data_IF_065002640037
#
_entry.id   IF_065002640037
#
_cell.length_a   1.000
_cell.length_b   1.000
_cell.length_c   1.000
_cell.angle_alpha   90.00
_cell.angle_beta   90.00
_cell.angle_gamma   90.00
#
_symmetry.space_group_name_H-M   'P 1'
#
loop_
_entity.id
_entity.type
_entity.pdbx_description
1 polymer ?
#
# COMPACT_ATOMS: atom_id res chain seq x y z
N UNK A 1 2.61 -15.24 16.32
CA UNK A 1 1.29 -14.93 15.32
C UNK A 1 2.16 -13.92 14.26
N UNK A 2 1.96 -14.12 12.82
CA UNK A 2 2.66 -13.35 11.91
C UNK A 2 2.00 -11.89 12.10
N UNK A 3 2.73 -10.81 11.73
CA UNK A 3 2.02 -9.42 11.63
C UNK A 3 2.11 -9.34 10.25
N UNK A 4 1.52 -8.19 10.14
CA UNK A 4 0.91 -7.90 8.64
C UNK A 4 0.69 -6.24 8.79
N UNK A 5 0.93 -5.50 7.99
CA UNK A 5 0.80 -3.71 7.38
C UNK A 5 0.01 -3.67 6.20
N UNK A 6 -1.16 -3.62 6.68
CA UNK A 6 -1.72 -3.12 5.03
C UNK A 6 -2.31 -1.82 4.85
N UNK A 7 -1.27 -1.04 3.93
CA UNK A 7 -1.51 0.43 3.77
C UNK A 7 -2.70 0.83 3.02
N UNK A 8 -3.67 1.78 3.08
CA UNK A 8 -4.10 2.57 2.57
C UNK A 8 -5.78 1.61 2.77
N UNK A 9 -5.46 0.58 4.19
CA UNK A 9 -6.59 0.41 4.89
C UNK A 9 -7.96 0.34 5.14
N UNK A 10 -8.12 1.60 4.71
CA UNK A 10 -9.58 2.27 5.01
C UNK A 10 -9.95 2.98 3.61
N UNK A 11 -9.38 2.39 2.37
CA UNK A 11 -9.77 2.48 0.85
C UNK A 11 -10.29 0.75 0.89
N UNK A 12 -11.24 0.62 -0.43
CA UNK A 12 -12.23 0.09 -0.96
C UNK A 12 -10.94 -1.58 -0.71
N UNK A 13 -10.12 -1.99 -1.54
CA UNK A 13 -9.25 -2.82 -1.90
C UNK A 13 -8.94 -3.31 -0.60
N UNK A 14 -8.32 -2.15 0.26
CA UNK A 14 -7.47 -2.40 1.40
C UNK A 14 -8.47 -2.48 2.53
N UNK A 15 -9.53 -2.23 2.74
CA UNK A 15 -10.53 -3.02 3.54
C UNK A 15 -10.87 -4.63 3.92
N UNK A 16 -11.04 -5.06 2.63
CA UNK A 16 -11.36 -6.09 2.42
C UNK A 16 -9.95 -7.04 2.53
N UNK A 17 -8.72 -6.60 2.26
CA UNK A 17 -7.27 -7.38 2.49
C UNK A 17 -7.79 -7.29 4.54
N UNK A 18 -7.66 -6.07 4.78
CA UNK A 18 -8.25 -6.16 6.15
C UNK A 18 -8.85 -7.36 6.74
N UNK A 19 -9.82 -7.35 6.33
CA UNK A 19 -10.93 -8.54 6.95
C UNK A 19 -10.51 -10.22 6.41
N UNK A 20 -9.66 -10.34 5.17
CA UNK A 20 -9.06 -11.55 4.98
C UNK A 20 -7.85 -11.52 5.76
N UNK A 21 -7.40 -11.01 5.46
CA UNK A 21 -5.88 -10.95 7.12
C UNK A 21 -6.24 -11.43 8.34
N UNK A 22 -7.38 -10.92 8.59
CA UNK A 22 -8.30 -11.45 9.96
C UNK A 22 -8.64 -12.90 10.26
N UNK A 23 -9.61 -13.20 8.93
CA UNK A 23 -9.68 -14.48 8.98
C UNK A 23 -8.71 -15.78 8.75
N UNK A 24 -7.75 -15.57 8.20
CA UNK A 24 -6.59 -16.05 8.31
C UNK A 24 -5.52 -15.92 9.81
N UNK A 25 -5.82 -15.20 10.59
CA UNK A 25 -5.72 -15.10 11.97
C UNK A 25 -3.96 -14.46 12.29
N UNK A 26 -3.93 -13.51 11.17
CA UNK A 26 -2.65 -12.38 11.45
C UNK A 26 -2.68 -11.46 12.23
N UNK A 27 -1.84 -10.72 12.97
CA UNK A 27 -1.51 -9.48 13.62
C UNK A 27 -1.54 -8.63 12.72
N UNK A 28 -2.70 -7.21 12.51
CA UNK A 28 -3.15 -6.65 11.30
C UNK A 28 -3.09 -5.37 12.09
N UNK A 29 -2.08 -4.68 10.99
CA UNK A 29 -2.01 -3.30 11.14
C UNK A 29 -2.86 -2.36 9.90
N UNK A 30 -3.73 -1.73 10.36
CA UNK A 30 -3.92 -0.97 9.29
C UNK A 30 -3.13 0.23 9.20
N UNK A 31 -2.61 0.64 7.67
CA UNK A 31 -1.75 1.79 7.64
C UNK A 31 -2.80 2.84 7.14
N UNK A 32 -3.08 3.53 7.96
CA UNK A 32 -4.28 4.98 7.24
C UNK A 32 -3.20 6.01 7.90
N UNK A 33 -3.90 7.69 6.78
CA UNK A 33 -3.64 9.19 6.64
C UNK A 33 -4.60 8.98 8.23
N UNK A 34 -4.19 10.10 8.98
CA UNK A 34 -4.97 10.42 10.37
C UNK A 34 -6.24 10.77 9.94
N UNK A 35 -6.44 11.68 8.39
CA UNK A 35 -8.16 12.14 8.08
C UNK A 35 -9.19 10.98 7.48
N UNK A 36 -7.91 9.82 7.33
CA UNK A 36 -8.89 8.65 6.90
C UNK A 36 -10.21 8.00 8.06
N UNK A 37 -11.24 8.01 7.19
CA UNK A 37 -12.44 7.38 7.13
C UNK A 37 -11.86 6.12 7.93
N UNK A 38 -12.42 5.33 9.19
CA UNK A 38 -12.23 3.97 10.32
C UNK A 38 -13.49 3.38 10.21
N UNK A 39 -14.29 3.66 9.26
CA UNK A 39 -15.91 3.14 9.07
C UNK A 39 -15.71 1.70 8.83
N UNK A 40 -15.06 1.01 8.17
CA UNK A 40 -14.24 -0.48 8.18
C UNK A 40 -13.50 -0.97 8.81
N UNK A 41 -12.83 -0.15 9.96
CA UNK A 41 -11.75 -0.75 10.67
C UNK A 41 -12.20 -0.68 11.77
N UNK A 42 -13.26 -1.12 12.43
CA UNK A 42 -14.20 -1.05 13.53
C UNK A 42 -13.77 -2.32 14.41
N UNK A 43 -13.32 -3.44 13.53
CA UNK A 43 -13.06 -4.63 14.65
C UNK A 43 -11.61 -3.71 15.64
N UNK A 44 -11.81 -4.65 16.98
CA UNK A 44 -11.11 -4.35 18.20
C UNK A 44 -9.75 -5.18 18.05
N UNK A 45 -9.76 -6.33 17.18
CA UNK A 45 -8.59 -6.69 16.54
C UNK A 45 -7.40 -6.07 15.88
N UNK A 46 -8.06 -5.02 15.32
CA UNK A 46 -6.92 -4.39 13.98
C UNK A 46 -6.36 -3.22 14.70
N UNK A 47 -5.03 -3.03 14.75
CA UNK A 47 -4.01 -2.03 15.13
C UNK A 47 -4.16 -0.92 14.09
N UNK A 48 -4.55 -0.02 14.53
CA UNK A 48 -4.45 1.50 13.99
C UNK A 48 -2.98 1.95 13.74
N UNK A 49 -2.41 2.55 12.77
CA UNK A 49 -1.02 3.11 12.32
C UNK A 49 -1.17 4.08 11.73
N UNK A 50 -1.43 5.35 11.82
CA UNK A 50 -1.52 6.65 11.35
C UNK A 50 0.15 6.89 10.54
N UNK A 51 0.00 6.64 9.14
CA UNK A 51 1.16 7.08 7.94
C UNK A 51 1.20 8.11 7.56
N UNK A 52 2.32 9.26 7.68
CA UNK A 52 2.06 10.37 6.21
C UNK A 52 3.26 10.29 5.41
N UNK A 53 2.62 9.31 4.70
CA UNK A 53 3.65 9.34 3.53
C UNK A 53 3.88 10.57 2.92
N UNK A 54 3.73 11.76 2.69
CA UNK A 54 3.92 12.88 1.88
C UNK A 54 5.39 13.61 3.02
N UNK A 55 5.02 13.36 4.16
CA UNK A 55 6.61 14.07 4.69
C UNK A 55 7.34 12.73 5.32
N UNK A 56 8.36 12.48 4.52
CA UNK A 56 9.43 11.65 4.73
C UNK A 56 9.80 11.40 6.61
N UNK A 57 9.95 13.05 7.17
CA UNK A 57 10.23 12.65 8.36
C UNK A 57 9.05 12.22 9.23
N UNK A 58 8.21 12.73 9.10
CA UNK A 58 6.58 11.99 10.07
C UNK A 58 6.45 11.01 9.74
N UNK A 59 6.85 10.08 8.71
CA UNK A 59 6.82 8.61 8.05
C UNK A 59 8.05 7.96 9.06
N UNK A 60 9.46 8.54 8.85
CA UNK A 60 10.05 7.85 9.77
C UNK A 60 9.73 7.80 11.46
N UNK A 61 9.33 9.30 11.79
CA UNK A 61 9.28 8.91 13.39
C UNK A 61 8.31 8.06 13.98
N UNK A 62 7.14 7.83 12.94
CA UNK A 62 5.84 6.89 12.84
C UNK A 62 6.40 6.05 13.17
N UNK A 63 6.96 5.30 11.97
CA UNK A 63 7.28 3.78 11.89
C UNK A 63 8.51 3.50 13.07
N UNK A 64 9.52 4.65 13.36
CA UNK A 64 10.52 4.08 14.58
C UNK A 64 9.85 3.89 15.95
N UNK A 65 8.40 4.79 16.27
CA UNK A 65 7.92 4.17 16.82
C UNK A 65 7.23 3.32 17.09
N UNK A 66 6.91 2.57 16.37
CA UNK A 66 6.12 1.46 15.96
C UNK A 66 7.16 0.02 16.17
N UNK A 67 8.98 0.57 15.65
CA UNK A 67 9.54 -0.70 15.86
C UNK A 67 10.36 -0.36 17.50
N UNK A 68 10.05 0.29 18.26
CA UNK A 68 10.37 0.55 19.32
C UNK A 68 9.24 -0.56 20.42
N UNK A 69 8.73 -0.99 19.51
CA UNK A 69 6.99 -2.21 20.21
C UNK A 69 7.11 -3.36 19.49
N UNK A 70 7.54 -3.54 18.32
CA UNK A 70 6.94 -5.21 17.18
C UNK A 70 8.42 -5.53 16.09
N UNK A 71 9.45 -4.24 16.20
CA UNK A 71 10.95 -4.15 15.36
C UNK A 71 10.43 -4.33 13.93
N UNK A 72 9.88 -5.20 13.64
CA UNK A 72 9.68 -5.03 12.02
C UNK A 72 8.23 -5.89 11.47
N UNK A 73 7.14 -5.71 10.88
CA UNK A 73 6.55 -6.52 10.23
C UNK A 73 7.08 -7.57 9.17
N UNK A 74 6.38 -8.85 9.11
CA UNK A 74 6.46 -9.87 8.55
C UNK A 74 6.18 -9.83 7.06
N UNK A 75 4.88 -9.28 7.18
CA UNK A 75 4.66 -8.82 5.83
C UNK A 75 3.91 -7.34 5.53
N UNK A 76 4.20 -6.80 4.11
CA UNK A 76 3.10 -5.52 3.88
C UNK A 76 2.80 -5.75 2.49
N UNK A 77 1.35 -5.20 2.56
CA UNK A 77 0.89 -4.89 1.45
C UNK A 77 0.10 -3.50 1.35
N UNK A 78 1.14 -2.67 0.38
CA UNK A 78 1.30 -1.37 0.10
C UNK A 78 -0.29 -1.01 -1.01
N UNK A 79 -1.45 -0.68 -0.18
CA UNK A 79 -2.39 -0.54 -1.64
C UNK A 79 -2.56 1.38 -1.50
N UNK A 80 -1.84 2.32 -0.64
CA UNK A 80 -2.43 3.51 -0.39
C UNK A 80 -1.51 3.83 -1.87
N UNK A 81 -2.82 4.79 -2.30
CA UNK A 81 -1.78 5.35 -3.82
C UNK A 81 -3.65 6.18 -4.35
N UNK A 82 -3.88 7.12 -5.44
CA UNK A 82 -4.81 7.53 -5.72
C UNK A 82 -5.05 6.85 -7.17
N UNK A 83 -6.31 6.87 -7.23
CA UNK A 83 -6.32 6.23 -8.78
C UNK A 83 -7.66 7.43 -9.93
N UNK A 84 -8.20 8.73 -9.09
CA UNK A 84 -8.20 9.54 -10.05
C UNK A 84 -7.51 11.00 -9.53
N UNK A 85 -7.52 11.76 -10.48
CA UNK A 85 -7.04 13.13 -9.68
C UNK A 85 -6.85 13.98 -10.94
N UNK A 86 -7.19 15.80 -10.78
CA UNK A 86 -7.80 16.74 -11.30
C UNK A 86 -6.10 17.02 -12.17
N UNK A 87 -5.18 17.39 -11.45
CA UNK A 87 -3.72 17.16 -11.51
C UNK A 87 -3.01 15.72 -11.33
N UNK A 88 -2.53 15.33 -13.21
CA UNK A 88 -1.84 14.15 -13.22
C UNK A 88 -0.35 14.19 -12.34
N UNK A 89 0.13 15.62 -12.53
CA UNK A 89 1.69 15.05 -11.26
C UNK A 89 1.22 14.43 -9.89
N UNK A 90 -0.10 14.26 -9.58
CA UNK A 90 -0.85 14.30 -8.00
C UNK A 90 -0.31 12.10 -8.81
N UNK A 91 -0.21 11.84 -9.61
CA UNK A 91 0.02 9.83 -9.69
C UNK A 91 1.22 9.86 -9.30
N UNK A 92 2.54 10.99 -10.05
CA UNK A 92 3.98 10.88 -9.49
C UNK A 92 4.18 11.46 -8.24
N UNK A 93 3.44 12.09 -8.06
CA UNK A 93 3.78 12.29 -6.53
C UNK A 93 3.31 11.27 -5.51
N UNK A 94 2.26 10.90 -5.56
CA UNK A 94 1.67 10.11 -4.48
C UNK A 94 1.74 8.15 -4.88
N UNK A 95 1.61 8.03 -6.02
CA UNK A 95 1.86 6.77 -6.16
C UNK A 95 3.22 6.25 -5.96
N UNK A 96 4.29 6.77 -6.71
CA UNK A 96 5.73 6.42 -7.18
C UNK A 96 6.17 7.65 -5.89
N UNK A 97 6.46 8.61 -5.80
CA UNK A 97 7.34 9.55 -4.72
C UNK A 97 6.95 8.52 -3.36
N UNK A 98 5.58 8.98 -2.83
CA UNK A 98 5.13 8.59 -1.04
C UNK A 98 6.34 6.92 -1.29
N UNK A 99 5.39 5.98 -2.09
CA UNK A 99 5.41 4.58 -2.37
C UNK A 99 7.79 4.72 -2.21
N UNK A 100 7.99 5.42 -2.69
CA UNK A 100 9.16 5.22 -3.00
C UNK A 100 9.75 5.59 -1.21
N UNK A 101 8.97 6.76 -0.63
CA UNK A 101 9.52 7.49 0.69
C UNK A 101 9.63 5.87 1.74
N UNK A 102 7.98 5.89 1.58
CA UNK A 102 7.86 4.27 2.56
C UNK A 102 8.71 3.71 2.44
N UNK A 103 9.53 2.92 1.49
CA UNK A 103 10.31 1.68 0.50
C UNK A 103 11.88 2.24 1.30
N UNK A 104 12.26 3.10 1.23
CA UNK A 104 13.66 3.80 1.51
C UNK A 104 13.53 4.24 3.17
N UNK A 105 12.53 4.43 3.77
CA UNK A 105 12.30 4.30 5.26
C UNK A 105 12.35 3.14 5.89
N UNK A 106 11.83 2.35 4.95
CA UNK A 106 11.80 1.21 5.32
C UNK A 106 12.91 0.37 5.43
N UNK A 107 13.90 0.70 5.28
CA UNK A 107 15.47 -0.12 4.68
C UNK A 107 16.47 0.64 5.79
N UNK A 108 16.40 1.89 5.82
CA UNK A 108 17.09 2.96 6.74
C UNK A 108 16.74 2.53 8.36
N UNK A 109 15.40 2.16 8.63
CA UNK A 109 15.34 1.24 9.96
C UNK A 109 15.63 -0.22 10.20
N UNK A 110 15.97 -0.65 9.04
CA UNK A 110 15.55 -2.24 9.01
C UNK A 110 14.43 -2.73 9.19
N UNK A 111 13.83 -2.80 8.54
CA UNK A 111 12.16 -2.64 8.51
C UNK A 111 11.82 -3.98 7.55
N UNK A 112 12.75 -3.82 6.97
CA UNK A 112 12.15 -4.92 5.81
C UNK A 112 11.55 -6.20 6.03
N UNK A 113 10.14 -6.41 5.55
CA UNK A 113 9.25 -7.17 5.39
C UNK A 113 9.71 -8.59 5.22
N UNK A 114 9.82 -9.91 5.24
CA UNK A 114 9.89 -11.12 4.58
C UNK A 114 9.13 -11.32 3.37
N UNK A 115 7.97 -9.89 3.07
CA UNK A 115 7.45 -10.22 1.55
C UNK A 115 6.71 -8.07 1.42
N UNK A 116 6.86 -8.12 0.60
CA UNK A 116 6.10 -6.54 0.62
C UNK A 116 5.46 -6.83 -1.00
N UNK A 117 4.62 -6.56 -1.17
CA UNK A 117 3.54 -6.37 -1.72
C UNK A 117 2.86 -5.25 -1.92
N UNK A 118 3.24 -4.83 -3.60
CA UNK A 118 2.26 -3.60 -4.42
C UNK A 118 1.39 -3.72 -5.17
N UNK A 119 0.21 -3.36 -4.55
CA UNK A 119 -1.32 -3.30 -5.64
C UNK A 119 -1.15 -2.32 -6.69
N UNK A 120 -0.65 -2.99 -8.05
CA UNK A 120 -0.46 -2.18 -8.99
C UNK A 120 -1.84 -2.09 -9.88
N UNK A 121 -1.70 -1.83 -11.38
CA UNK A 121 -3.39 -1.79 -12.00
C UNK A 121 -2.78 -2.53 -13.13
N UNK A 122 -3.77 -2.63 -13.92
CA UNK A 122 -3.78 -3.58 -15.26
C UNK A 122 -3.84 -2.32 -16.47
N UNK A 123 -3.67 -0.93 -15.98
CA UNK A 123 -3.64 0.18 -16.71
C UNK A 123 -2.13 0.50 -17.08
N UNK A 124 -0.99 -0.78 -16.49
CA UNK A 124 0.53 -0.60 -16.22
C UNK A 124 0.92 -1.46 -18.01
N UNK A 125 -0.32 -1.94 -18.86
CA UNK A 125 -0.15 -3.06 -20.01
C UNK A 125 -0.85 -2.44 -21.18
N UNK A 126 -1.37 -0.87 -20.98
CA UNK A 126 -1.49 -0.14 -21.74
C UNK A 126 -2.50 -1.00 -22.66
N UNK A 127 -2.97 -0.56 -24.30
CA UNK A 127 -3.53 -1.52 -25.16
C UNK A 127 -3.16 -2.46 -25.65
N UNK A 128 -2.73 -3.65 -24.91
CA UNK A 128 -1.47 -4.52 -25.77
C UNK A 128 -2.60 -5.34 -26.79
N UNK A 129 -3.59 -5.57 -26.32
CA UNK A 129 -4.37 -6.70 -27.12
C UNK A 129 -5.71 -6.32 -27.68
N UNK A 130 -5.41 -4.60 -28.30
CA UNK A 130 -6.54 -4.22 -28.41
C UNK A 130 -7.31 -4.33 -29.70
N UNK A 131 -6.36 -4.99 -30.91
CA UNK A 131 -7.15 -5.96 -31.64
C UNK A 131 -7.12 -7.22 -31.71
N UNK A 132 -6.63 -7.96 -30.49
CA UNK A 132 -6.97 -9.05 -30.79
C UNK A 132 -8.18 -10.17 -29.69
N UNK A 133 -8.57 -8.81 -28.93
CA UNK A 133 -9.21 -9.26 -27.20
C UNK A 133 -8.55 -9.97 -26.25
N UNK A 134 -7.48 -10.54 -26.42
CA UNK A 134 -6.89 -11.80 -25.89
C UNK A 134 -6.91 -11.50 -24.41
N UNK A 135 -7.02 -12.50 -23.56
CA UNK A 135 -6.88 -11.71 -22.61
C UNK A 135 -5.27 -11.02 -22.26
N UNK A 136 -4.92 -10.20 -21.13
CA UNK A 136 -3.47 -10.19 -20.45
C UNK A 136 -2.94 -10.67 -19.45
N UNK A 137 -2.04 -11.53 -19.64
CA UNK A 137 -1.15 -12.73 -19.03
C UNK A 137 -0.41 -11.75 -18.24
N UNK A 138 0.49 -12.48 -17.08
CA UNK A 138 1.76 -12.38 -16.50
C UNK A 138 3.45 -12.45 -17.37
N UNK A 139 2.80 -12.67 -18.69
CA UNK A 139 4.12 -12.58 -19.55
C UNK A 139 3.79 -11.29 -20.52
N UNK A 140 2.53 -10.82 -20.51
CA UNK A 140 3.06 -9.34 -21.23
C UNK A 140 3.65 -8.22 -20.80
N UNK A 141 4.07 -7.75 -21.56
CA UNK A 141 5.05 -6.98 -21.11
C UNK A 141 4.73 -5.46 -20.80
N UNK A 142 5.02 -4.63 -19.66
CA UNK A 142 4.35 -3.59 -19.60
C UNK A 142 4.24 -2.16 -20.58
N UNK A 143 3.35 -1.53 -20.79
CA UNK A 143 3.95 -0.43 -21.71
C UNK A 143 2.03 0.36 -21.33
N UNK A 144 3.06 1.33 -21.07
CA UNK A 144 1.83 2.24 -20.06
C UNK A 144 1.62 3.67 -21.14
N UNK A 145 0.37 3.91 -21.45
CA UNK A 145 0.56 5.02 -22.16
C UNK A 145 -0.40 5.90 -21.56
N UNK A 146 -0.41 6.18 -20.53
CA UNK A 146 -1.06 7.07 -19.29
C UNK A 146 0.00 7.51 -18.10
N UNK A 147 -0.38 8.53 -17.39
CA UNK A 147 0.25 9.05 -15.96
C UNK A 147 -0.25 8.00 -14.99
N UNK A 148 -1.13 7.00 -15.31
CA UNK A 148 -1.94 6.43 -13.89
C UNK A 148 -1.09 5.38 -14.14
N UNK A 149 -0.63 4.53 -15.36
CA UNK A 149 -0.68 2.91 -15.72
C UNK A 149 0.90 3.41 -15.65
#
# INVERSE_FOLDING_TARGET
MESILITGASGFIGSFIVEEALKRKFGVWAGIRSSSSREYLRNRKIHILELDFAHPNELRAQLSGHKGTYNKFDYIIHCAGVTKCTDKREFDRVNYLQTKYFVDTLRELNMIPKQFIYISTLSVFGPVHEKTYQPITEEDSPMPNTAYG
#
